data_IF_023186235667
#
_entry.id   IF_023186235667
#
_cell.length_a   1.000
_cell.length_b   1.000
_cell.length_c   1.000
_cell.angle_alpha   90.00
_cell.angle_beta   90.00
_cell.angle_gamma   90.00
#
_symmetry.space_group_name_H-M   'P 1'
#
loop_
_entity.id
_entity.type
_entity.pdbx_description
1 polymer ?
#
# COMPACT_ATOMS: atom_id res chain seq x y z
N UNK A 1 1.61 -27.72 -31.95
CA UNK A 1 2.52 -27.39 -31.67
C UNK A 1 1.89 -26.85 -29.94
N UNK A 2 2.07 -26.99 -28.97
CA UNK A 2 0.95 -25.93 -27.95
C UNK A 2 2.03 -24.79 -27.61
N UNK A 3 1.59 -23.69 -28.13
CA UNK A 3 2.12 -22.42 -27.61
C UNK A 3 2.57 -22.64 -26.25
N UNK A 4 4.04 -23.03 -25.47
CA UNK A 4 4.26 -22.53 -24.05
C UNK A 4 3.65 -21.42 -23.91
N UNK A 5 2.51 -21.31 -22.98
CA UNK A 5 1.88 -19.97 -22.35
C UNK A 5 3.02 -19.05 -21.69
N UNK A 6 3.90 -17.95 -22.24
CA UNK A 6 4.56 -17.33 -20.94
C UNK A 6 4.20 -17.51 -19.39
N UNK A 7 4.92 -17.54 -19.32
CA UNK A 7 4.58 -17.71 -17.24
C UNK A 7 4.55 -16.00 -16.85
N UNK A 8 3.33 -16.01 -16.62
CA UNK A 8 2.47 -14.44 -15.83
C UNK A 8 2.98 -14.71 -14.34
N UNK A 9 3.40 -13.38 -14.36
CA UNK A 9 4.06 -13.51 -12.46
C UNK A 9 3.64 -12.22 -12.17
N UNK A 10 2.99 -11.97 -11.04
CA UNK A 10 2.42 -10.62 -10.59
C UNK A 10 3.11 -11.04 -8.54
N UNK A 11 3.63 -9.70 -8.40
CA UNK A 11 4.23 -8.96 -7.02
C UNK A 11 2.62 -8.62 -6.50
N UNK A 12 2.64 -9.05 -5.35
CA UNK A 12 1.64 -8.87 -4.34
C UNK A 12 1.68 -7.98 -3.38
N UNK A 13 1.30 -6.55 -3.24
CA UNK A 13 1.59 -6.23 -1.96
C UNK A 13 0.65 -6.41 -0.73
N UNK A 14 0.77 -6.68 0.05
CA UNK A 14 -0.32 -6.53 1.46
C UNK A 14 -1.57 -6.59 1.11
N UNK A 15 -2.34 -5.04 0.70
CA UNK A 15 -3.35 -4.57 0.23
C UNK A 15 -4.25 -5.64 -0.40
N UNK A 16 -3.36 -6.24 -1.21
CA UNK A 16 -4.02 -7.63 -2.35
C UNK A 16 -4.34 -8.66 -2.19
N UNK A 17 -4.10 -8.94 -0.58
CA UNK A 17 -5.03 -9.92 0.21
C UNK A 17 -5.56 -9.40 1.68
N UNK A 18 -5.68 -8.37 1.35
CA UNK A 18 -5.72 -8.04 2.93
C UNK A 18 -7.27 -6.64 3.26
N UNK A 19 -7.06 -6.34 1.75
CA UNK A 19 -8.51 -5.10 1.54
C UNK A 19 -9.96 -5.62 1.88
N UNK A 20 -10.79 -4.91 2.53
CA UNK A 20 -11.56 -4.79 2.80
C UNK A 20 -12.95 -4.99 1.95
N UNK A 21 -12.30 -4.40 0.47
CA UNK A 21 -13.04 -4.60 -0.91
C UNK A 21 -13.05 -6.47 -1.22
N UNK A 22 -11.88 -6.40 -0.56
CA UNK A 22 -11.65 -8.48 -1.70
C UNK A 22 -12.91 -8.94 -0.48
N UNK A 23 -13.68 -8.79 0.30
CA UNK A 23 -14.33 -9.23 1.29
C UNK A 23 -15.50 -9.56 0.84
N UNK A 24 -16.70 -10.76 0.96
CA UNK A 24 -17.59 -10.89 0.60
C UNK A 24 -18.45 -10.55 1.91
N UNK A 25 -20.03 -10.18 2.18
CA UNK A 25 -20.61 -9.48 2.95
C UNK A 25 -20.28 -10.59 4.20
N UNK A 26 -19.79 -10.35 5.43
CA UNK A 26 -19.66 -11.44 6.42
C UNK A 26 -18.56 -12.43 6.51
N UNK A 27 -17.84 -12.08 5.19
CA UNK A 27 -16.45 -12.65 5.10
C UNK A 27 -15.52 -12.28 6.58
N UNK A 28 -14.58 -12.67 7.23
CA UNK A 28 -13.70 -12.36 7.70
C UNK A 28 -12.40 -12.65 7.21
N UNK A 29 -11.26 -11.76 8.21
CA UNK A 29 -10.05 -11.49 6.85
C UNK A 29 -9.38 -13.02 6.57
N UNK A 30 -9.32 -13.80 7.50
CA UNK A 30 -8.56 -15.53 7.76
C UNK A 30 -9.21 -16.34 6.33
N UNK A 31 -10.44 -16.01 6.04
CA UNK A 31 -11.34 -16.61 5.19
C UNK A 31 -11.22 -15.79 3.62
N UNK A 32 -11.27 -14.34 3.65
CA UNK A 32 -10.84 -13.60 2.75
C UNK A 32 -9.34 -13.99 2.02
N UNK A 33 -8.33 -14.08 2.60
CA UNK A 33 -6.82 -14.54 2.64
C UNK A 33 -7.05 -16.06 1.78
N UNK A 34 -7.91 -17.27 2.35
CA UNK A 34 -7.39 -18.34 2.34
C UNK A 34 -8.20 -18.49 1.05
N UNK A 35 -9.27 -18.21 0.19
CA UNK A 35 -10.29 -17.76 -0.53
C UNK A 35 -9.49 -17.56 -1.33
N UNK A 36 -8.08 -16.34 -1.35
CA UNK A 36 -7.62 -15.92 -2.30
C UNK A 36 -6.34 -17.05 -2.75
N UNK A 37 -5.39 -17.53 -1.58
CA UNK A 37 -4.69 -18.75 -1.72
C UNK A 37 -5.24 -19.48 -2.60
N UNK A 38 -6.45 -20.02 -2.04
CA UNK A 38 -7.07 -21.31 -3.42
C UNK A 38 -6.85 -21.12 -4.62
N UNK A 39 -7.27 -19.54 -5.29
CA UNK A 39 -7.18 -19.24 -6.39
C UNK A 39 -6.19 -19.30 -7.28
N UNK A 40 -5.16 -18.42 -6.54
CA UNK A 40 -4.25 -18.36 -6.85
C UNK A 40 -3.04 -19.83 -6.70
N UNK A 41 -3.49 -20.92 -6.18
CA UNK A 41 -3.31 -22.31 -6.14
C UNK A 41 -3.22 -22.52 -7.84
N UNK A 42 -5.27 -22.70 -7.76
CA UNK A 42 -5.58 -22.94 -9.28
C UNK A 42 -4.92 -22.30 -10.24
N UNK A 43 -4.78 -21.54 -10.06
CA UNK A 43 -4.18 -20.54 -11.50
C UNK A 43 -2.44 -20.60 -11.50
N UNK A 44 -1.58 -21.09 -10.32
CA UNK A 44 -0.32 -21.51 -10.78
C UNK A 44 -0.43 -22.81 -11.03
N UNK A 45 -1.56 -23.97 -11.04
CA UNK A 45 -1.49 -25.04 -11.62
C UNK A 45 -1.96 -25.08 -12.87
N UNK A 46 -3.22 -24.62 -12.99
CA UNK A 46 -3.78 -24.71 -14.68
C UNK A 46 -2.97 -23.48 -15.42
N UNK A 47 -2.59 -21.93 -15.45
CA UNK A 47 -2.03 -20.91 -15.97
C UNK A 47 -0.89 -20.48 -16.10
N UNK A 48 -0.09 -21.49 -14.96
CA UNK A 48 1.89 -21.33 -15.02
C UNK A 48 1.56 -19.44 -14.53
N UNK A 49 0.59 -19.33 -13.74
CA UNK A 49 0.71 -18.14 -13.23
C UNK A 49 1.36 -18.31 -11.70
N UNK A 50 2.04 -17.11 -11.31
CA UNK A 50 2.96 -17.39 -10.29
C UNK A 50 3.01 -16.19 -9.33
N UNK A 51 2.63 -16.02 -8.32
CA UNK A 51 2.36 -15.00 -7.29
C UNK A 51 3.67 -14.79 -6.20
N UNK A 52 3.86 -13.52 -6.51
CA UNK A 52 5.30 -13.42 -5.69
C UNK A 52 5.13 -12.15 -4.49
N UNK A 53 5.35 -12.36 -2.90
CA UNK A 53 5.54 -11.21 -2.46
C UNK A 53 7.15 -10.92 -1.76
N UNK A 54 7.29 -9.15 -1.54
CA UNK A 54 8.60 -8.90 -1.79
C UNK A 54 8.92 -9.79 0.24
N UNK A 55 10.09 -9.78 0.06
CA UNK A 55 10.63 -10.79 1.58
C UNK A 55 12.04 -9.97 1.87
N UNK A 56 12.18 -9.47 3.03
CA UNK A 56 10.82 -9.44 4.17
C UNK A 56 9.74 -8.82 4.31
N UNK A 57 9.87 -7.58 3.74
CA UNK A 57 9.23 -6.32 4.34
C UNK A 57 7.99 -6.27 4.05
N UNK A 58 7.45 -7.09 3.42
CA UNK A 58 5.75 -6.82 2.62
C UNK A 58 5.50 -8.33 3.30
N UNK A 59 6.11 -9.78 3.51
CA UNK A 59 5.47 -10.74 3.88
C UNK A 59 5.65 -10.38 5.48
N UNK A 60 6.57 -9.52 6.09
CA UNK A 60 6.89 -9.82 7.33
C UNK A 60 5.05 -8.87 8.00
N UNK A 61 4.82 -8.43 7.08
CA UNK A 61 3.39 -7.09 7.14
C UNK A 61 2.47 -8.10 7.36
N UNK A 62 2.30 -8.89 6.01
CA UNK A 62 1.27 -9.71 5.84
C UNK A 62 1.11 -10.80 7.41
N UNK A 63 2.09 -11.09 7.50
CA UNK A 63 1.86 -12.05 8.28
C UNK A 63 1.83 -11.46 10.27
N UNK A 64 2.01 -10.44 10.29
CA UNK A 64 1.68 -9.43 11.55
C UNK A 64 0.35 -8.92 11.59
N UNK A 65 0.27 -8.93 9.79
CA UNK A 65 -1.38 -8.27 9.94
C UNK A 65 -2.47 -10.01 10.02
N UNK A 66 -1.93 -10.96 9.80
CA UNK A 66 -2.74 -12.15 9.85
C UNK A 66 -2.46 -12.50 11.73
N UNK A 67 -1.17 -12.43 12.17
CA UNK A 67 -1.41 -12.40 13.34
C UNK A 67 -2.13 -11.79 14.49
N UNK A 68 -2.67 -10.35 13.66
CA UNK A 68 -3.41 -9.79 14.59
C UNK A 68 -4.58 -9.63 14.58
N UNK A 69 -5.28 -10.83 13.43
CA UNK A 69 -6.42 -11.33 13.00
C UNK A 69 -6.96 -12.54 13.84
N UNK A 70 -5.92 -13.13 14.39
CA UNK A 70 -6.10 -14.31 15.09
C UNK A 70 -6.13 -15.52 14.24
N UNK A 71 -5.36 -14.94 12.77
CA UNK A 71 -5.84 -16.41 11.71
C UNK A 71 -5.05 -17.64 12.77
N UNK A 72 -5.49 -18.93 11.74
CA UNK A 72 -4.77 -19.98 12.12
C UNK A 72 -3.38 -20.29 11.93
N UNK A 73 -2.78 -21.82 12.13
CA UNK A 73 -1.65 -21.70 11.80
C UNK A 73 -1.28 -22.60 10.25
N UNK A 74 -2.86 -22.66 10.11
CA UNK A 74 -2.46 -23.57 8.61
C UNK A 74 -2.45 -22.76 7.33
N UNK A 75 -3.26 -21.08 7.58
CA UNK A 75 -3.21 -20.11 6.67
C UNK A 75 -1.62 -20.00 6.64
N UNK A 76 -1.18 -19.76 7.15
CA UNK A 76 0.16 -19.40 7.43
C UNK A 76 1.17 -20.16 6.44
N UNK A 77 1.11 -21.59 6.79
CA UNK A 77 1.50 -22.36 5.36
C UNK A 77 1.27 -22.75 4.09
N UNK A 78 -0.41 -22.24 4.16
CA UNK A 78 -0.81 -21.57 2.72
C UNK A 78 0.11 -20.91 2.35
N UNK A 79 0.28 -19.47 3.05
CA UNK A 79 0.86 -18.20 2.63
C UNK A 79 2.69 -18.94 1.92
N UNK A 80 3.16 -19.61 2.70
CA UNK A 80 4.36 -20.65 2.20
C UNK A 80 4.47 -21.30 1.20
N UNK A 81 3.41 -21.71 1.28
CA UNK A 81 3.07 -22.90 -0.04
C UNK A 81 2.89 -22.19 -1.27
N UNK A 82 1.93 -20.77 -1.78
CA UNK A 82 1.49 -20.18 -3.28
C UNK A 82 1.74 -19.42 -3.30
N UNK A 83 2.67 -18.48 -2.52
CA UNK A 83 3.52 -16.89 -2.70
C UNK A 83 4.99 -17.52 -2.63
N UNK A 84 5.37 -17.05 -3.64
CA UNK A 84 6.70 -17.22 -3.78
C UNK A 84 7.29 -16.04 -3.25
N UNK A 85 8.09 -16.33 -2.18
CA UNK A 85 9.17 -15.30 -1.34
C UNK A 85 10.52 -14.83 -1.98
N UNK A 86 10.87 -13.57 -2.63
CA UNK A 86 11.78 -12.81 -3.27
C UNK A 86 12.34 -11.48 -2.48
N UNK A 87 13.42 -11.50 -2.09
CA UNK A 87 14.30 -9.85 -1.70
C UNK A 87 14.23 -9.71 -3.19
N UNK A 88 14.06 -8.40 -3.58
CA UNK A 88 14.27 -7.86 -5.22
C UNK A 88 15.83 -6.86 -4.57
N UNK A 89 16.41 -7.13 -5.67
CA UNK A 89 17.82 -6.49 -5.59
C UNK A 89 18.14 -4.78 -5.73
N UNK A 90 18.09 -4.43 -4.62
CA UNK A 90 18.05 -3.22 -5.00
C UNK A 90 19.16 -2.38 -5.61
N UNK A 91 20.12 -3.02 -5.34
CA UNK A 91 21.23 -2.83 -6.43
C UNK A 91 21.67 -3.01 -7.94
N UNK A 92 20.69 -3.61 -8.75
CA UNK A 92 20.80 -3.90 -9.53
C UNK A 92 19.53 -3.42 -10.81
N UNK A 93 18.72 -3.56 -9.96
CA UNK A 93 17.12 -3.04 -10.48
C UNK A 93 17.53 -1.39 -11.19
N UNK A 94 17.82 -1.05 -12.17
CA UNK A 94 17.47 0.24 -12.95
C UNK A 94 16.42 0.77 -13.44
N UNK A 95 16.36 1.93 -12.49
CA UNK A 95 15.26 3.05 -12.70
C UNK A 95 15.76 4.07 -13.53
N UNK A 96 14.41 4.87 -14.49
CA UNK A 96 14.90 5.87 -15.24
C UNK A 96 15.33 6.82 -14.68
N UNK A 97 16.10 7.51 -14.67
CA UNK A 97 16.56 8.85 -13.99
C UNK A 97 14.97 10.06 -14.03
N UNK A 98 14.53 10.33 -14.98
CA UNK A 98 13.06 11.10 -14.76
C UNK A 98 11.94 10.45 -13.50
N UNK A 99 12.13 8.86 -13.39
CA UNK A 99 11.39 8.47 -12.03
C UNK A 99 11.82 9.61 -11.29
N UNK A 100 13.11 9.61 -11.00
CA UNK A 100 14.02 9.99 -9.53
C UNK A 100 13.43 11.50 -9.90
N UNK A 101 13.65 12.12 -10.94
CA UNK A 101 13.22 13.77 -11.21
C UNK A 101 11.76 13.59 -10.43
N UNK A 102 10.86 13.50 -10.90
CA UNK A 102 9.47 12.76 -10.32
C UNK A 102 9.58 12.85 -9.05
N UNK A 103 10.04 12.16 -8.54
CA UNK A 103 10.07 11.59 -6.85
C UNK A 103 10.41 13.40 -5.93
N UNK A 104 11.81 13.45 -6.98
CA UNK A 104 12.24 14.55 -5.97
C UNK A 104 10.90 16.28 -6.12
N UNK A 105 10.48 16.07 -7.42
CA UNK A 105 9.17 16.87 -7.51
C UNK A 105 8.11 17.15 -6.79
N UNK A 106 7.72 15.79 -6.57
CA UNK A 106 6.62 15.43 -5.32
C UNK A 106 7.04 16.02 -3.53
N UNK A 107 8.37 15.30 -3.62
CA UNK A 107 9.13 15.71 -2.60
C UNK A 107 9.06 16.76 -1.77
N UNK A 108 9.08 17.80 -3.11
CA UNK A 108 9.41 19.30 -3.40
C UNK A 108 7.70 19.86 -2.77
N UNK A 109 6.10 19.60 -3.35
CA UNK A 109 5.66 19.78 -3.13
C UNK A 109 4.73 19.50 -1.94
N UNK A 110 5.40 17.76 -1.34
CA UNK A 110 4.76 17.71 -0.03
C UNK A 110 5.17 18.89 0.93
N UNK A 111 6.74 18.92 1.27
CA UNK A 111 7.48 19.88 1.83
C UNK A 111 6.24 21.16 2.03
N UNK A 112 5.92 21.79 0.42
CA UNK A 112 5.29 22.98 0.77
C UNK A 112 3.98 23.38 0.72
N UNK A 113 3.17 22.22 0.96
CA UNK A 113 2.00 21.79 1.16
C UNK A 113 2.14 21.21 2.97
N UNK A 114 2.83 20.79 3.62
CA UNK A 114 3.57 20.72 5.08
C UNK A 114 3.22 22.24 5.40
N UNK A 115 4.07 23.01 4.79
CA UNK A 115 4.34 24.35 5.30
C UNK A 115 3.30 25.42 5.78
N UNK A 116 2.42 25.32 4.52
CA UNK A 116 1.53 25.95 4.73
C UNK A 116 0.65 25.45 5.50
N UNK A 117 0.38 24.14 6.10
CA UNK A 117 -0.85 24.00 7.15
C UNK A 117 -0.06 24.21 8.16
N UNK A 118 0.97 24.16 8.13
CA UNK A 118 1.99 24.44 9.80
C UNK A 118 1.60 26.08 9.43
N UNK A 119 2.10 26.99 8.76
CA UNK A 119 1.77 28.49 8.63
C UNK A 119 0.03 29.23 9.28
N UNK A 120 -0.62 28.16 8.16
CA UNK A 120 -1.82 27.96 9.14
C UNK A 120 -2.51 28.30 10.11
N UNK A 121 -1.86 27.04 10.69
CA UNK A 121 -2.23 26.34 12.35
C UNK A 121 -1.38 27.52 13.38
N UNK A 122 -0.38 27.81 12.74
CA UNK A 122 0.33 29.08 13.78
C UNK A 122 -0.80 30.32 14.13
N UNK A 123 -1.25 31.14 12.92
CA UNK A 123 -2.26 32.07 12.35
C UNK A 123 -3.13 31.62 13.53
N UNK A 124 -3.56 30.59 13.54
CA UNK A 124 -5.06 30.29 14.08
C UNK A 124 -4.35 30.34 15.53
N UNK A 125 -3.87 29.40 16.03
CA UNK A 125 -3.24 29.74 17.58
C UNK A 125 -3.26 30.94 18.03
N UNK A 126 -2.08 31.79 17.30
CA UNK A 126 -2.49 33.11 17.82
C UNK A 126 -3.87 34.26 17.61
N UNK A 127 -4.49 34.26 16.52
CA UNK A 127 -5.90 34.32 16.33
C UNK A 127 -6.55 34.07 17.63
N UNK A 128 -6.82 32.53 18.24
CA UNK A 128 -7.57 32.28 18.83
C UNK A 128 -7.40 32.18 20.43
N UNK A 129 -5.86 32.41 20.56
CA UNK A 129 -4.91 33.05 22.20
C UNK A 129 -5.69 34.23 22.28
N UNK A 130 -5.35 35.34 21.18
CA UNK A 130 -5.80 36.64 21.37
C UNK A 130 -7.22 37.06 21.95
N UNK A 131 -8.25 35.93 21.36
CA UNK A 131 -9.96 36.15 21.12
C UNK A 131 -10.26 35.53 22.53
N UNK A 132 -9.11 35.22 23.21
CA UNK A 132 -9.77 33.88 24.58
C UNK A 132 -8.88 35.05 25.16
N UNK A 133 -7.72 35.59 25.77
CA UNK A 133 -7.24 36.76 26.71
C UNK A 133 -8.19 37.32 26.76
N UNK A 134 -8.52 38.08 25.45
CA UNK A 134 -9.75 39.13 25.59
C UNK A 134 -11.17 38.99 26.43
N UNK A 135 -11.26 37.71 26.44
CA UNK A 135 -12.42 37.18 27.34
C UNK A 135 -12.06 36.86 28.79
N UNK A 136 -10.68 37.18 28.96
CA UNK A 136 -10.37 36.88 30.49
C UNK A 136 -9.89 35.68 31.14
N UNK A 137 -10.09 34.24 29.56
CA UNK A 137 -9.77 33.38 29.94
C UNK A 137 -7.96 32.87 30.30
N UNK A 138 -7.72 31.96 31.42
CA UNK A 138 -6.65 31.48 31.84
C UNK A 138 -5.57 31.32 31.09
N UNK A 139 -4.36 31.68 31.36
CA UNK A 139 -3.48 30.64 30.58
C UNK A 139 -3.43 29.39 30.39
N UNK A 140 -3.67 28.26 31.15
CA UNK A 140 -3.91 27.10 31.15
C UNK A 140 -4.84 26.21 30.45
N UNK A 141 -6.08 27.19 30.54
CA UNK A 141 -6.91 26.76 29.75
C UNK A 141 -7.16 26.99 28.17
N UNK A 142 -6.45 28.26 27.95
CA UNK A 142 -5.60 28.30 26.91
C UNK A 142 -4.98 27.48 25.90
N UNK A 143 -4.13 27.07 26.70
CA UNK A 143 -2.88 26.20 26.48
C UNK A 143 -3.88 24.88 26.29
N UNK A 144 -4.59 24.48 26.91
CA UNK A 144 -5.08 22.59 26.78
C UNK A 144 -6.00 23.04 26.25
N UNK A 145 -6.92 23.59 26.10
CA UNK A 145 -8.28 23.21 25.24
C UNK A 145 -7.97 24.24 23.54
N UNK A 146 -7.58 25.48 23.72
CA UNK A 146 -7.58 25.66 22.10
C UNK A 146 -6.14 25.11 21.50
N UNK A 147 -4.89 25.46 22.15
CA UNK A 147 -3.77 24.83 21.15
C UNK A 147 -4.00 23.38 21.16
N UNK A 148 -4.33 23.09 22.80
CA UNK A 148 -4.21 21.04 22.09
C UNK A 148 -4.81 20.78 21.04
N UNK A 149 -6.15 21.66 20.91
CA UNK A 149 -6.82 21.44 19.40
C UNK A 149 -6.67 21.60 18.17
N UNK A 150 -5.80 22.36 18.30
CA UNK A 150 -5.17 23.13 16.90
C UNK A 150 -3.68 22.44 16.97
N UNK A 151 -2.97 21.99 17.65
CA UNK A 151 -2.03 20.69 17.36
C UNK A 151 -3.05 19.12 16.97
N UNK A 152 -3.47 19.07 17.42
CA UNK A 152 -4.40 17.45 17.30
C UNK A 152 -5.04 17.62 15.71
N UNK A 153 -5.64 18.82 15.37
CA UNK A 153 -5.94 18.83 14.17
C UNK A 153 -4.91 19.32 13.03
N UNK A 154 -3.72 19.96 13.23
CA UNK A 154 -2.46 20.40 12.05
C UNK A 154 -1.81 18.89 12.61
N UNK A 155 -1.60 17.77 13.36
CA UNK A 155 -1.02 16.53 12.81
C UNK A 155 -1.86 15.79 12.15
N UNK A 156 -3.08 15.70 12.39
CA UNK A 156 -4.09 14.99 11.59
C UNK A 156 -3.73 15.53 9.89
N UNK A 157 -3.91 16.90 9.62
CA UNK A 157 -4.21 17.21 8.17
C UNK A 157 -2.56 17.13 7.63
N UNK A 158 -1.70 17.60 8.36
CA UNK A 158 -0.12 17.34 8.06
C UNK A 158 0.29 15.66 7.59
N UNK A 159 0.08 15.10 8.55
CA UNK A 159 0.05 13.40 7.81
C UNK A 159 -0.78 13.45 6.48
N UNK A 160 -1.83 13.80 6.62
CA UNK A 160 -2.50 12.84 5.36
C UNK A 160 -2.34 13.84 3.96
N UNK A 161 -1.34 15.23 4.46
CA UNK A 161 -0.88 15.63 3.02
C UNK A 161 0.23 15.58 2.85
N UNK A 162 0.98 14.45 3.70
CA UNK A 162 2.39 13.97 3.16
C UNK A 162 2.34 12.20 2.85
N UNK A 163 0.87 12.04 3.57
CA UNK A 163 0.79 10.70 2.65
C UNK A 163 -0.16 10.46 1.25
N UNK A 164 -0.33 11.42 0.66
CA UNK A 164 -1.38 11.29 -0.57
C UNK A 164 -0.51 11.09 -1.88
N UNK A 165 -0.75 9.82 -2.39
CA UNK A 165 -0.31 9.53 -3.54
C UNK A 165 1.41 9.81 -3.75
N UNK A 166 1.77 9.01 -2.60
CA UNK A 166 3.46 8.81 -2.42
C UNK A 166 3.74 7.97 -1.83
N UNK A 167 4.75 7.08 -2.75
CA UNK A 167 5.84 6.23 -2.11
C UNK A 167 5.92 6.43 -0.66
N UNK A 168 5.91 5.82 0.22
CA UNK A 168 5.71 6.64 1.60
C UNK A 168 6.18 5.98 2.33
N UNK A 169 6.37 4.23 2.10
CA UNK A 169 6.92 3.18 2.81
C UNK A 169 8.03 2.08 1.94
N UNK A 170 8.69 1.43 2.65
CA UNK A 170 9.68 0.76 2.44
C UNK A 170 9.11 -0.32 1.05
N UNK A 171 8.14 -1.06 2.28
CA UNK A 171 7.47 -2.23 1.46
C UNK A 171 6.94 -1.88 0.28
N UNK A 172 6.02 -0.46 0.35
CA UNK A 172 5.83 -0.21 -1.42
C UNK A 172 6.67 -0.40 -2.35
N UNK A 173 8.06 0.12 -2.09
CA UNK A 173 9.37 1.01 -2.80
C UNK A 173 9.72 -1.04 -3.20
N UNK A 174 10.03 -1.77 -2.30
CA UNK A 174 10.16 -3.11 -2.75
C UNK A 174 8.91 -3.95 -3.59
N UNK A 175 7.90 -3.74 -3.57
CA UNK A 175 6.77 -4.53 -4.41
C UNK A 175 7.09 -3.72 -6.21
N UNK A 176 7.84 -2.50 -6.17
CA UNK A 176 7.77 -1.83 -7.60
C UNK A 176 8.95 -2.62 -7.93
N UNK A 177 10.05 -2.59 -7.51
CA UNK A 177 11.62 -3.01 -7.33
C UNK A 177 11.48 -4.16 -7.77
N UNK A 178 10.75 -5.56 -7.04
CA UNK A 178 10.64 -6.81 -7.38
C UNK A 178 9.91 -7.01 -8.44
N UNK A 179 9.10 -6.05 -9.21
CA UNK A 179 8.10 -5.88 -9.90
C UNK A 179 8.86 -5.93 -11.35
N UNK A 180 9.69 -5.12 -11.37
CA UNK A 180 10.66 -4.38 -12.49
C UNK A 180 11.62 -4.98 -12.15
N UNK A 181 12.44 -5.89 -11.58
CA UNK A 181 13.36 -6.98 -12.23
C UNK A 181 13.08 -8.30 -12.36
N UNK A 182 11.40 -8.71 -12.03
CA UNK A 182 10.81 -9.65 -12.58
C UNK A 182 10.20 -9.32 -14.13
N UNK A 183 9.79 -8.55 -14.51
CA UNK A 183 9.18 -8.06 -15.57
C UNK A 183 7.63 -8.21 -15.41
N UNK A 184 7.06 -8.62 -14.13
CA UNK A 184 6.13 -8.77 -13.60
C UNK A 184 4.77 -7.47 -13.17
N UNK A 185 3.71 -8.20 -12.87
CA UNK A 185 2.56 -7.07 -12.46
C UNK A 185 2.21 -6.96 -11.41
N UNK A 186 2.18 -5.62 -11.10
CA UNK A 186 2.08 -5.31 -9.38
C UNK A 186 0.04 -5.72 -9.20
N UNK A 187 0.38 -5.97 -8.00
CA UNK A 187 -1.52 -6.06 -7.65
C UNK A 187 -1.27 -5.59 -6.39
N UNK A 188 -2.48 -4.28 -6.04
CA UNK A 188 -2.54 -3.34 -5.01
C UNK A 188 -3.33 -2.05 -4.62
N UNK A 189 -4.21 -2.23 -3.89
CA UNK A 189 -5.12 -1.06 -3.67
C UNK A 189 -4.41 0.17 -3.13
N UNK A 190 -3.31 0.61 -3.40
CA UNK A 190 -2.62 1.73 -2.75
C UNK A 190 -2.12 2.67 -3.96
N UNK A 191 -3.12 3.83 -4.20
CA UNK A 191 -3.13 4.61 -5.26
C UNK A 191 -1.77 5.23 -5.18
N UNK A 192 -0.78 5.12 -3.99
CA UNK A 192 0.84 5.29 -4.60
C UNK A 192 1.90 4.62 -5.47
N UNK A 193 1.29 3.14 -4.72
CA UNK A 193 1.96 2.47 -5.40
C UNK A 193 1.32 2.35 -7.41
N UNK A 194 0.01 2.74 -7.41
CA UNK A 194 -0.21 2.90 -8.42
C UNK A 194 0.54 3.77 -9.75
N UNK A 195 0.62 4.80 -8.98
CA UNK A 195 0.95 5.84 -9.62
C UNK A 195 2.29 5.79 -9.95
N UNK A 196 3.36 4.83 -8.96
CA UNK A 196 4.47 4.40 -9.61
C UNK A 196 4.78 3.17 -10.24
N UNK A 197 3.60 2.46 -9.86
CA UNK A 197 4.08 1.51 -11.19
C UNK A 197 3.76 1.68 -12.64
N UNK A 198 2.62 2.71 -12.74
CA UNK A 198 2.31 3.51 -14.22
C UNK A 198 3.98 3.94 -14.93
N UNK A 199 4.62 5.45 -13.49
CA UNK A 199 5.85 6.14 -14.13
C UNK A 199 6.90 5.13 -14.40
N UNK A 200 6.79 3.34 -14.05
CA UNK A 200 7.99 2.79 -14.02
C UNK A 200 7.70 2.13 -15.51
N UNK A 201 6.57 2.08 -16.03
CA UNK A 201 5.80 1.04 -17.08
C UNK A 201 5.21 -0.04 -16.56
N UNK A 202 4.90 -0.18 -15.31
CA UNK A 202 4.43 -1.64 -14.92
C UNK A 202 3.29 -1.84 -14.87
N UNK A 203 2.71 -2.79 -15.36
CA UNK A 203 1.58 -3.32 -15.39
C UNK A 203 1.01 -3.29 -14.15
N UNK A 204 -0.22 -2.47 -14.06
CA UNK A 204 -0.82 -2.90 -12.36
C UNK A 204 -1.87 -3.59 -12.69
N UNK A 205 -2.70 -4.06 -11.32
CA UNK A 205 -4.14 -4.50 -11.55
C UNK A 205 -4.19 -4.25 -10.25
N UNK A 206 -5.46 -3.44 -9.83
CA UNK A 206 -6.43 -2.82 -9.08
C UNK A 206 -6.45 -4.29 -8.13
N UNK A 207 -6.44 -4.50 -6.88
CA UNK A 207 -6.53 -5.42 -5.40
C UNK A 207 -7.90 -5.87 -6.01
N UNK A 208 -8.66 -5.32 -5.37
CA UNK A 208 -10.29 -5.72 -5.75
C UNK A 208 -10.53 -6.15 -6.87
N UNK A 209 -9.87 -6.01 -8.13
CA UNK A 209 -10.00 -6.79 -9.35
C UNK A 209 -9.23 -7.92 -9.89
N UNK A 210 -8.28 -8.60 -8.95
CA UNK A 210 -7.63 -9.21 -9.39
C UNK A 210 -7.82 -10.96 -9.21
N UNK A 211 -9.00 -10.99 -8.39
CA UNK A 211 -9.73 -12.17 -8.18
C UNK A 211 -10.27 -12.64 -9.14
N UNK A 212 -11.28 -11.10 -9.73
CA UNK A 212 -12.18 -11.26 -10.84
C UNK A 212 -11.57 -12.02 -12.32
N UNK A 213 -10.18 -11.33 -12.20
CA UNK A 213 -9.52 -11.60 -13.13
C UNK A 213 -8.73 -13.03 -13.59
N UNK A 214 -8.13 -13.91 -12.44
CA UNK A 214 -8.06 -14.59 -12.07
C UNK A 214 -8.78 -16.17 -12.66
N UNK A 215 -9.78 -15.84 -12.12
CA UNK A 215 -11.27 -16.34 -12.32
C UNK A 215 -12.07 -16.59 -14.31
N UNK A 216 -11.35 -15.42 -14.89
CA UNK A 216 -12.01 -15.10 -16.14
C UNK A 216 -11.00 -15.91 -16.48
N UNK A 217 -9.33 -16.05 -16.33
CA UNK A 217 -8.47 -16.36 -16.99
C UNK A 217 -8.48 -17.99 -16.70
N UNK A 218 -9.06 -18.54 -15.84
CA UNK A 218 -9.34 -20.06 -14.81
C UNK A 218 -10.75 -20.57 -16.19
N UNK A 219 -11.73 -19.78 -16.42
CA UNK A 219 -13.02 -19.92 -17.49
C UNK A 219 -12.39 -20.38 -18.89
N UNK A 220 -11.31 -19.40 -19.25
CA UNK A 220 -10.79 -20.26 -20.48
C UNK A 220 -9.90 -21.17 -20.87
N UNK A 221 -9.78 -21.76 -19.99
CA UNK A 221 -8.50 -23.17 -19.61
C UNK A 221 -9.20 -24.26 -19.82
N UNK A 222 -10.52 -24.52 -18.92
CA UNK A 222 -11.47 -25.55 -18.62
C UNK A 222 -12.32 -25.81 -19.61
#
# INVERSE_FOLDING_TARGET
>A
MTKLREKQRFVLDTTALTSVELRYDGEKLCEAIRRMLSLIAEARIKLNISCHIPFPTVYDELTQFMKRYDCDSELFVEVDTWLVKKTPNRFEVKIPAEVFYEYVKDMRERMSRGMKIAESSIWLSASEAISLTLKNVDRETIKRESTGYIIKDFRAKYRNALRYGTLDSAPDLDVLLLAKEMDAGVVASDEGIKKWAERLGLRFVEGASFPKMLEEYLKHVG
#
